data_IF_216674495048
#
_entry.id   IF_216674495048
#
_cell.length_a   1.000
_cell.length_b   1.000
_cell.length_c   1.000
_cell.angle_alpha   90.00
_cell.angle_beta   90.00
_cell.angle_gamma   90.00
#
_symmetry.space_group_name_H-M   'P 1'
#
loop_
_entity.id
_entity.type
_entity.pdbx_description
1 polymer ?
#
# COMPACT_ATOMS: atom_id res chain seq x y z
N UNK A 1 17.25 -16.36 11.84
CA UNK A 1 15.77 -16.57 11.20
C UNK A 1 15.10 -15.95 12.35
N UNK A 2 14.77 -14.43 11.98
CA UNK A 2 13.08 -14.75 11.79
C UNK A 2 12.72 -15.11 10.47
N UNK A 3 11.48 -16.14 9.65
CA UNK A 3 11.26 -16.31 8.55
C UNK A 3 10.43 -15.40 8.56
N UNK A 4 10.77 -14.55 7.32
CA UNK A 4 9.57 -13.29 6.69
C UNK A 4 8.91 -14.32 6.21
N UNK A 5 7.73 -14.00 7.61
CA UNK A 5 6.31 -14.50 7.38
C UNK A 5 5.76 -13.44 6.61
N UNK A 6 5.07 -14.00 5.08
CA UNK A 6 4.09 -13.62 4.71
C UNK A 6 2.65 -13.10 5.65
N UNK A 7 2.13 -12.12 6.13
CA UNK A 7 1.20 -12.36 6.49
C UNK A 7 0.04 -13.09 6.32
N UNK A 8 -0.30 -14.07 7.03
CA UNK A 8 -1.60 -14.84 7.02
C UNK A 8 -2.73 -14.65 6.08
N UNK A 9 -3.55 -14.82 5.46
CA UNK A 9 -4.11 -14.43 4.66
C UNK A 9 -5.51 -13.65 5.67
N UNK A 10 -6.03 -12.74 5.49
CA UNK A 10 -6.49 -11.75 6.93
C UNK A 10 -7.44 -12.89 7.32
N UNK A 11 -7.92 -12.75 8.59
CA UNK A 11 -9.26 -13.62 9.27
C UNK A 11 -9.97 -12.92 8.76
N UNK A 12 -10.89 -13.84 8.90
CA UNK A 12 -12.48 -14.12 7.61
C UNK A 12 -13.17 -12.62 8.65
N UNK A 13 -13.59 -11.98 7.83
CA UNK A 13 -14.01 -10.64 8.32
C UNK A 13 -15.28 -11.09 9.26
N UNK A 14 -15.16 -11.02 10.82
CA UNK A 14 -15.95 -11.43 11.72
C UNK A 14 -17.47 -10.16 11.95
N UNK A 15 -18.14 -10.55 10.68
CA UNK A 15 -19.58 -9.58 10.59
C UNK A 15 -19.99 -9.64 11.90
N UNK A 16 -20.10 -8.12 12.85
CA UNK A 16 -20.75 -8.09 13.19
C UNK A 16 -22.09 -7.60 12.70
N UNK A 17 -23.32 -7.98 12.87
CA UNK A 17 -24.45 -8.10 12.42
C UNK A 17 -24.67 -6.77 11.42
N UNK A 18 -24.87 -6.80 10.38
CA UNK A 18 -26.21 -5.86 9.88
C UNK A 18 -27.33 -5.67 10.36
N UNK A 19 -28.42 -5.01 10.79
CA UNK A 19 -29.59 -5.08 11.55
C UNK A 19 -30.30 -5.74 10.85
N UNK A 20 -30.50 -7.51 11.31
CA UNK A 20 -31.30 -7.97 11.21
C UNK A 20 -33.15 -7.69 11.78
N UNK A 21 -33.65 -7.06 10.79
CA UNK A 21 -34.95 -6.82 11.29
C UNK A 21 -35.49 -6.85 10.07
N UNK A 22 -36.15 -7.46 8.97
CA UNK A 22 -36.96 -7.22 8.16
C UNK A 22 -38.32 -8.15 8.33
N UNK A 23 -39.11 -7.61 9.33
CA UNK A 23 -40.37 -8.52 9.43
C UNK A 23 -41.37 -7.94 8.57
N UNK A 24 -41.57 -8.61 7.40
CA UNK A 24 -42.75 -8.00 6.31
C UNK A 24 -43.96 -8.29 7.03
N UNK A 25 -44.86 -7.50 7.68
CA UNK A 25 -45.87 -7.55 7.68
C UNK A 25 -46.47 -6.73 6.24
N UNK A 26 -47.34 -7.58 5.20
CA UNK A 26 -47.58 -6.84 3.84
C UNK A 26 -49.02 -6.41 4.46
N UNK A 27 -49.13 -4.92 4.52
CA UNK A 27 -50.64 -4.19 4.36
C UNK A 27 -50.08 -4.35 2.45
N UNK A 28 -50.70 -3.61 2.03
CA UNK A 28 -50.70 -3.07 0.24
C UNK A 28 -50.85 -1.24 0.60
N UNK A 29 -49.54 -1.36 0.71
CA UNK A 29 -48.83 0.31 0.45
C UNK A 29 -49.48 0.93 -1.10
N UNK A 30 -50.14 2.28 -1.59
CA UNK A 30 -50.35 2.83 -2.58
C UNK A 30 -49.02 2.67 -3.55
N UNK A 31 -49.49 1.77 -4.66
CA UNK A 31 -47.92 2.00 -5.65
C UNK A 31 -47.56 3.20 -6.40
N UNK A 32 -47.76 4.61 -4.86
CA UNK A 32 -47.51 5.92 -5.78
C UNK A 32 -47.28 6.63 -4.90
N UNK A 33 -46.95 6.55 -3.59
CA UNK A 33 -46.49 7.41 -2.28
C UNK A 33 -44.75 7.71 -2.97
N UNK A 34 -44.29 9.21 -3.20
CA UNK A 34 -43.61 9.93 -3.45
C UNK A 34 -42.94 11.12 -2.88
N UNK A 35 -41.76 11.47 -2.54
CA UNK A 35 -41.69 12.80 -2.34
C UNK A 35 -41.20 13.45 -3.71
N UNK A 36 -42.17 14.96 -4.13
CA UNK A 36 -41.79 15.74 -4.44
C UNK A 36 -41.78 17.25 -4.45
N UNK A 37 -40.20 17.69 -3.37
CA UNK A 37 -40.25 19.31 -3.04
C UNK A 37 -39.68 19.77 -4.20
N UNK A 38 -40.22 21.23 -4.32
CA UNK A 38 -39.33 22.00 -5.29
C UNK A 38 -39.17 23.66 -4.50
N UNK A 39 -38.02 23.92 -3.56
CA UNK A 39 -37.86 24.92 -2.84
C UNK A 39 -37.18 25.79 -2.74
N UNK A 40 -36.94 26.63 -2.02
CA UNK A 40 -35.70 27.66 -1.72
C UNK A 40 -34.83 26.59 -0.72
N UNK A 41 -35.49 26.43 0.18
CA UNK A 41 -35.17 25.70 1.67
C UNK A 41 -36.38 25.08 2.12
N UNK A 42 -35.61 23.83 2.44
CA UNK A 42 -36.55 22.71 2.90
C UNK A 42 -35.61 22.23 4.43
N UNK A 43 -36.41 22.53 5.86
CA UNK A 43 -36.11 21.73 7.15
C UNK A 43 -36.65 20.77 7.30
N UNK A 44 -36.15 19.84 7.52
CA UNK A 44 -36.60 18.57 8.24
C UNK A 44 -36.27 18.03 9.37
N UNK A 45 -35.46 18.97 10.71
CA UNK A 45 -34.88 18.74 12.02
C UNK A 45 -35.43 18.05 12.30
N UNK A 46 -35.18 17.31 13.19
CA UNK A 46 -35.53 15.93 14.15
C UNK A 46 -37.08 15.42 13.60
N UNK A 47 -37.69 15.52 11.73
CA UNK A 47 -38.56 15.52 11.06
C UNK A 47 -38.56 13.80 10.57
N UNK A 48 -39.39 13.86 10.39
CA UNK A 48 -39.94 12.48 9.19
C UNK A 48 -40.53 12.80 8.18
N UNK A 49 -39.84 12.48 6.90
CA UNK A 49 -40.79 12.65 6.12
C UNK A 49 -39.89 11.25 4.99
N UNK A 50 -41.36 10.18 4.64
CA UNK A 50 -41.28 8.78 4.19
C UNK A 50 -42.41 8.87 3.23
N UNK A 51 -41.60 7.95 2.34
CA UNK A 51 -42.17 7.68 1.27
C UNK A 51 -42.44 5.62 1.01
N UNK A 52 -43.49 5.95 1.33
CA UNK A 52 -43.93 3.73 1.49
C UNK A 52 -44.14 3.02 -0.11
N UNK A 53 -43.89 3.84 -1.24
CA UNK A 53 -44.24 3.56 -2.40
C UNK A 53 -43.19 3.83 -3.39
N UNK A 54 -42.68 2.30 -4.31
CA UNK A 54 -42.00 2.20 -5.38
C UNK A 54 -41.69 3.51 -5.88
N UNK A 55 -42.74 4.36 -6.22
CA UNK A 55 -42.19 5.48 -7.11
C UNK A 55 -41.59 6.67 -6.76
N UNK A 56 -40.40 6.94 -8.03
CA UNK A 56 -39.25 7.34 -7.60
C UNK A 56 -39.77 9.25 -7.04
N UNK A 57 -38.41 9.21 -5.65
CA UNK A 57 -38.86 10.19 -5.09
C UNK A 57 -37.69 10.97 -5.75
N UNK A 58 -38.54 12.48 -5.31
CA UNK A 58 -37.39 13.64 -5.75
C UNK A 58 -37.32 14.81 -4.65
N UNK A 59 -36.37 15.56 -4.19
CA UNK A 59 -36.04 16.97 -3.67
C UNK A 59 -35.38 17.45 -4.32
N UNK A 60 -35.56 18.61 -4.53
CA UNK A 60 -34.80 19.73 -4.97
C UNK A 60 -34.91 21.37 -4.37
N UNK A 61 -33.83 21.32 -4.20
CA UNK A 61 -33.93 22.35 -3.13
C UNK A 61 -32.44 23.56 -3.71
N UNK A 62 -32.86 24.56 -4.00
CA UNK A 62 -31.69 25.32 -4.69
C UNK A 62 -31.08 26.31 -3.56
N UNK A 63 -30.83 26.29 -2.13
CA UNK A 63 -29.94 26.48 -1.10
C UNK A 63 -29.82 25.36 -0.34
N UNK A 64 -30.45 25.61 1.07
CA UNK A 64 -30.49 24.68 1.64
C UNK A 64 -31.42 23.81 2.49
N UNK A 65 -31.12 22.46 1.76
CA UNK A 65 -31.81 20.93 2.83
C UNK A 65 -30.95 20.73 4.08
N UNK A 66 -31.97 21.16 4.97
CA UNK A 66 -31.54 20.83 6.63
C UNK A 66 -32.25 19.60 7.38
N UNK A 67 -31.67 18.88 7.17
CA UNK A 67 -31.91 17.35 8.08
C UNK A 67 -31.46 16.54 9.19
N UNK A 68 -30.72 17.81 9.77
CA UNK A 68 -30.40 17.67 11.26
C UNK A 68 -31.28 17.11 12.02
N UNK A 69 -30.83 15.37 12.65
CA UNK A 69 -31.98 14.75 13.73
C UNK A 69 -32.62 14.61 12.76
N UNK A 70 -33.19 14.70 11.47
CA UNK A 70 -34.63 14.22 10.84
C UNK A 70 -33.79 12.78 10.19
N UNK A 71 -35.61 12.10 9.27
CA UNK A 71 -35.10 11.12 8.52
C UNK A 71 -36.14 11.69 7.62
N UNK A 72 -35.03 11.17 6.13
CA UNK A 72 -35.53 10.87 4.80
C UNK A 72 -36.02 9.68 4.78
N UNK A 73 -37.17 8.75 4.12
CA UNK A 73 -36.40 7.79 4.09
C UNK A 73 -37.93 7.21 2.64
N UNK A 74 -37.50 6.54 1.87
CA UNK A 74 -38.07 6.29 0.27
C UNK A 74 -37.97 4.85 -0.29
N UNK A 75 -39.22 4.17 -0.34
CA UNK A 75 -39.27 2.86 -0.87
C UNK A 75 -38.70 2.90 -2.54
N UNK A 76 -38.76 3.92 -3.44
CA UNK A 76 -38.24 3.94 -4.41
C UNK A 76 -37.37 4.68 -4.63
N UNK A 77 -36.90 5.05 -6.05
CA UNK A 77 -35.68 5.39 -6.51
C UNK A 77 -35.52 6.75 -6.03
N UNK A 78 -34.21 7.37 -5.25
CA UNK A 78 -34.40 8.95 -4.99
C UNK A 78 -33.34 9.50 -5.19
N UNK A 79 -33.46 10.85 -5.65
CA UNK A 79 -32.66 11.82 -6.37
C UNK A 79 -33.21 13.06 -4.98
N UNK A 80 -31.88 13.22 -4.48
CA UNK A 80 -31.86 14.92 -3.72
C UNK A 80 -30.94 15.75 -4.74
N UNK A 81 -31.21 16.84 -4.84
CA UNK A 81 -30.70 18.26 -5.41
C UNK A 81 -30.46 19.28 -4.03
N UNK A 82 -29.53 20.18 -3.93
CA UNK A 82 -29.52 20.43 -3.06
C UNK A 82 -28.06 21.70 -3.32
N UNK A 83 -28.30 22.89 -3.09
CA UNK A 83 -27.26 24.04 -3.02
C UNK A 83 -26.21 23.62 -1.49
N UNK A 84 -26.62 23.46 -0.64
CA UNK A 84 -26.16 22.79 0.71
C UNK A 84 -26.87 21.58 1.50
N UNK A 85 -26.39 20.59 1.81
CA UNK A 85 -27.44 19.87 2.61
C UNK A 85 -26.38 19.40 4.22
N UNK A 86 -27.23 19.74 4.63
CA UNK A 86 -26.66 19.47 6.33
C UNK A 86 -27.69 18.27 6.57
N UNK A 87 -26.85 17.07 7.01
CA UNK A 87 -27.12 15.38 7.51
C UNK A 87 -26.87 15.44 8.78
N UNK A 88 -26.77 16.41 9.69
CA UNK A 88 -25.85 15.91 10.62
C UNK A 88 -26.77 15.20 11.81
N UNK A 89 -26.45 13.77 12.18
CA UNK A 89 -27.34 13.31 12.74
C UNK A 89 -28.19 12.57 12.75
N UNK A 90 -28.73 13.28 10.86
CA UNK A 90 -29.73 12.76 10.18
C UNK A 90 -29.55 11.40 9.55
N UNK A 91 -30.87 11.03 8.97
CA UNK A 91 -30.58 10.23 8.00
C UNK A 91 -31.32 9.94 6.79
N UNK A 92 -30.89 9.45 5.44
CA UNK A 92 -31.23 9.62 4.20
C UNK A 92 -31.05 8.05 3.46
N UNK A 93 -32.24 7.99 3.05
CA UNK A 93 -32.01 6.43 2.99
C UNK A 93 -33.51 5.92 2.19
N UNK A 94 -32.36 5.48 1.10
CA UNK A 94 -33.81 4.66 0.18
C UNK A 94 -33.29 3.38 0.10
N UNK A 95 -34.45 2.07 0.33
CA UNK A 95 -34.71 1.08 0.10
C UNK A 95 -34.98 0.29 -1.47
N UNK A 96 -34.66 1.20 -1.93
CA UNK A 96 -34.76 0.84 -4.03
C UNK A 96 -33.74 0.07 -4.07
N UNK A 97 -33.45 -1.05 -4.25
CA UNK A 97 -31.98 -1.26 -5.61
C UNK A 97 -31.80 -0.61 -6.53
N UNK A 98 -32.80 0.37 -7.13
CA UNK A 98 -32.50 1.06 -8.23
C UNK A 98 -31.53 2.26 -7.83
N UNK A 99 -31.72 2.88 -6.60
CA UNK A 99 -30.72 3.31 -5.97
C UNK A 99 -30.55 4.61 -5.52
N UNK A 100 -29.59 5.82 -4.97
CA UNK A 100 -29.56 6.70 -4.62
C UNK A 100 -28.68 7.91 -5.18
N UNK A 101 -29.32 8.86 -5.44
CA UNK A 101 -28.61 10.00 -5.70
C UNK A 101 -28.66 10.89 -5.44
N UNK A 102 -27.52 11.32 -4.62
CA UNK A 102 -27.28 13.01 -3.68
C UNK A 102 -26.97 13.98 -4.55
N UNK A 103 -26.80 15.18 -4.90
CA UNK A 103 -26.12 15.77 -6.09
C UNK A 103 -26.22 17.03 -5.04
N UNK A 104 -25.19 17.94 -4.27
CA UNK A 104 -25.25 18.86 -3.69
C UNK A 104 -23.87 19.79 -4.27
N UNK A 105 -24.79 21.37 -4.90
CA UNK A 105 -23.43 22.09 -5.13
C UNK A 105 -22.64 22.29 -4.67
N UNK A 106 -22.94 22.80 -3.75
CA UNK A 106 -21.83 23.06 -2.51
C UNK A 106 -21.74 21.97 -1.05
N UNK A 107 -21.55 21.94 -0.22
CA UNK A 107 -21.10 21.51 0.95
C UNK A 107 -22.34 20.50 1.67
N UNK A 108 -21.78 19.25 1.84
CA UNK A 108 -22.72 17.56 2.09
C UNK A 108 -21.74 17.85 3.89
N UNK A 109 -22.92 18.47 4.34
CA UNK A 109 -22.03 18.10 6.10
C UNK A 109 -23.18 17.05 6.38
N UNK A 110 -22.19 15.46 6.46
CA UNK A 110 -22.68 13.98 7.19
C UNK A 110 -22.19 14.24 8.52
N UNK A 111 -21.34 14.73 9.16
CA UNK A 111 -20.69 14.71 10.61
C UNK A 111 -21.71 13.93 11.41
N UNK A 112 -21.41 13.96 12.46
CA UNK A 112 -22.16 13.76 13.87
C UNK A 112 -22.97 12.09 13.95
N UNK A 113 -22.39 10.96 13.23
CA UNK A 113 -23.52 9.94 13.09
C UNK A 113 -24.50 10.18 11.91
N UNK A 114 -24.64 11.29 10.94
CA UNK A 114 -25.37 11.38 9.75
C UNK A 114 -25.22 9.84 9.02
N UNK A 115 -25.99 9.48 8.24
CA UNK A 115 -26.17 8.65 7.46
C UNK A 115 -26.79 9.11 6.16
N UNK A 116 -25.72 8.69 5.01
CA UNK A 116 -26.12 8.80 3.49
C UNK A 116 -26.02 7.15 2.99
N UNK A 117 -27.74 6.10 2.87
CA UNK A 117 -27.09 5.13 2.33
C UNK A 117 -28.61 4.47 1.54
N UNK A 118 -28.27 3.95 1.01
CA UNK A 118 -28.94 3.14 -0.14
C UNK A 118 -29.10 1.45 -0.09
N UNK A 119 -29.96 1.01 -0.20
CA UNK A 119 -30.09 -0.73 -0.37
C UNK A 119 -30.11 -1.47 -1.64
N UNK A 120 -29.68 -0.40 -2.95
CA UNK A 120 -28.55 -0.60 -4.00
C UNK A 120 -27.69 0.23 -4.45
N UNK A 121 -27.57 0.71 -5.57
CA UNK A 121 -26.66 1.41 -5.90
C UNK A 121 -26.50 3.21 -4.94
N UNK A 122 -25.71 4.04 -4.95
CA UNK A 122 -25.55 5.45 -4.54
C UNK A 122 -24.67 6.08 -5.42
N UNK A 123 -25.08 7.04 -5.43
CA UNK A 123 -24.05 8.47 -5.87
C UNK A 123 -24.32 9.57 -5.21
N UNK A 124 -22.97 10.14 -4.89
CA UNK A 124 -23.07 11.17 -3.73
C UNK A 124 -22.24 12.28 -4.56
N UNK A 125 -22.27 13.12 -5.31
CA UNK A 125 -21.86 14.36 -5.58
C UNK A 125 -22.10 15.95 -4.45
N UNK A 126 -20.88 16.29 -4.14
CA UNK A 126 -21.03 17.23 -3.65
C UNK A 126 -19.13 18.43 -4.13
N UNK A 127 -19.53 19.80 -3.55
CA UNK A 127 -17.96 20.27 -3.98
C UNK A 127 -17.53 20.44 -2.91
N UNK A 128 -17.45 20.07 -1.29
CA UNK A 128 -17.13 19.50 -0.46
C UNK A 128 -17.97 18.12 0.00
N UNK A 129 -17.25 17.55 0.92
CA UNK A 129 -17.89 16.66 1.91
C UNK A 129 -17.42 16.07 3.46
N UNK A 130 -17.39 16.74 4.26
CA UNK A 130 -17.66 16.47 5.35
C UNK A 130 -18.53 15.08 6.18
N UNK A 131 -17.72 13.96 6.38
CA UNK A 131 -18.32 13.19 6.62
C UNK A 131 -17.26 12.18 7.92
N UNK A 132 -17.22 13.42 8.81
CA UNK A 132 -16.60 12.88 9.52
C UNK A 132 -17.23 12.67 10.79
N UNK A 133 -17.30 11.43 11.33
CA UNK A 133 -18.11 10.52 12.41
C UNK A 133 -19.36 9.80 11.82
N UNK A 134 -19.40 10.04 10.83
CA UNK A 134 -21.15 9.79 9.61
C UNK A 134 -20.40 8.51 8.73
N UNK A 135 -21.50 8.03 7.75
CA UNK A 135 -21.44 7.24 7.05
C UNK A 135 -22.41 7.47 5.66
N UNK A 136 -21.71 7.00 5.06
CA UNK A 136 -22.13 6.91 3.27
C UNK A 136 -22.17 5.42 2.75
N UNK A 137 -22.84 4.74 2.66
CA UNK A 137 -23.10 3.62 2.26
C UNK A 137 -23.93 2.86 1.24
N UNK A 138 -23.67 1.79 0.50
CA UNK A 138 -24.52 1.19 -0.52
C UNK A 138 -24.45 -0.23 -0.88
N UNK A 139 -25.55 -0.80 -0.43
CA UNK A 139 -25.65 -2.61 -0.99
C UNK A 139 -25.15 -2.77 -2.30
N UNK A 140 -25.25 -2.05 -2.95
CA UNK A 140 -24.70 -2.00 -4.36
C UNK A 140 -23.38 -1.50 -4.91
N UNK A 141 -22.98 -0.72 -5.75
CA UNK A 141 -21.62 0.57 -6.27
C UNK A 141 -21.70 2.07 -5.80
N UNK A 142 -21.14 2.56 -4.75
CA UNK A 142 -21.00 3.48 -4.31
C UNK A 142 -19.62 4.55 -5.20
N UNK A 143 -20.24 5.67 -5.48
CA UNK A 143 -19.53 6.60 -6.40
C UNK A 143 -19.56 7.95 -5.54
N UNK A 144 -18.84 7.89 -5.47
CA UNK A 144 -18.47 9.37 -4.38
C UNK A 144 -17.71 10.46 -5.26
N UNK A 145 -18.01 11.58 -5.88
CA UNK A 145 -17.73 12.14 -6.28
C UNK A 145 -17.22 13.98 -6.03
N UNK A 146 -16.36 14.49 -5.38
CA UNK A 146 -15.95 15.88 -4.62
C UNK A 146 -15.07 16.46 -4.97
N UNK A 147 -15.62 17.70 -5.54
CA UNK A 147 -14.26 18.62 -6.15
C UNK A 147 -13.32 18.98 -5.08
N UNK A 148 -13.83 19.84 -4.45
CA UNK A 148 -12.63 19.67 -2.93
C UNK A 148 -12.35 18.73 -1.81
N UNK A 149 -12.53 18.62 -0.76
CA UNK A 149 -11.74 18.00 -0.09
C UNK A 149 -13.59 17.10 0.28
N UNK A 150 -12.72 15.75 0.30
CA UNK A 150 -13.59 15.10 1.15
C UNK A 150 -13.00 14.41 2.68
N UNK A 151 -13.45 14.86 3.77
CA UNK A 151 -12.82 14.67 4.78
C UNK A 151 -13.95 13.39 5.51
N UNK A 152 -13.25 12.27 5.52
CA UNK A 152 -13.79 11.26 6.13
C UNK A 152 -13.09 10.44 7.08
N UNK A 153 -12.91 11.38 8.04
CA UNK A 153 -11.92 11.33 9.84
C UNK A 153 -12.74 10.71 10.59
N UNK A 154 -12.40 9.06 10.93
CA UNK A 154 -13.31 8.70 11.79
C UNK A 154 -14.77 8.33 11.07
N UNK A 155 -14.95 8.35 10.29
CA UNK A 155 -15.87 8.65 9.33
C UNK A 155 -16.11 7.06 8.35
N UNK A 156 -16.89 7.03 7.82
CA UNK A 156 -17.04 5.29 6.88
C UNK A 156 -17.84 5.65 5.46
N UNK A 157 -17.59 5.28 4.18
CA UNK A 157 -17.45 4.62 3.30
C UNK A 157 -17.41 3.88 2.65
N UNK A 158 -18.56 3.26 2.78
CA UNK A 158 -18.67 1.60 2.42
C UNK A 158 -19.45 1.35 1.55
N UNK A 159 -18.75 0.24 0.67
CA UNK A 159 -19.88 -0.73 -1.01
C UNK A 159 -19.84 -1.81 -0.97
N UNK A 160 -20.88 -2.48 -0.83
CA UNK A 160 -20.54 -3.66 -1.18
C UNK A 160 -20.33 -4.22 -2.37
N UNK A 161 -20.32 -3.59 -3.07
CA UNK A 161 -19.46 -3.67 -4.22
C UNK A 161 -18.59 -3.04 -4.70
N UNK A 162 -18.33 -2.12 -5.92
CA UNK A 162 -17.34 -1.46 -6.14
C UNK A 162 -17.70 -0.17 -5.39
N UNK A 163 -16.55 0.55 -4.97
CA UNK A 163 -16.59 1.89 -4.65
C UNK A 163 -15.64 2.61 -5.42
N UNK A 164 -15.94 3.66 -5.68
CA UNK A 164 -15.25 4.95 -6.49
C UNK A 164 -15.40 5.69 -5.46
N UNK A 165 -13.85 6.86 -5.63
CA UNK A 165 -13.66 7.88 -4.95
C UNK A 165 -13.36 8.80 -5.70
N UNK A 166 -13.63 10.16 -6.09
CA UNK A 166 -12.78 11.05 -7.17
C UNK A 166 -13.25 12.17 -6.46
N UNK A 167 -12.13 12.56 -6.10
CA UNK A 167 -11.55 14.02 -5.01
C UNK A 167 -10.70 15.00 -5.26
N UNK A 168 -10.98 16.11 -4.68
CA UNK A 168 -9.49 17.20 -5.10
C UNK A 168 -8.18 16.46 -3.95
N UNK A 169 -8.80 16.10 -2.23
CA UNK A 169 -8.38 15.76 -1.57
C UNK A 169 -9.14 14.63 -0.98
N UNK A 170 -8.56 13.56 -0.83
CA UNK A 170 -9.41 12.88 0.25
C UNK A 170 -8.32 12.63 1.64
N UNK A 171 -9.25 12.73 3.08
CA UNK A 171 -8.65 12.91 4.21
C UNK A 171 -8.89 11.73 5.22
N UNK A 172 -8.83 10.49 5.29
CA UNK A 172 -9.39 9.43 5.63
C UNK A 172 -8.25 9.12 7.39
N UNK A 173 -7.90 9.84 7.79
CA UNK A 173 -7.19 9.94 8.79
C UNK A 173 -8.08 9.56 9.78
N UNK A 174 -7.17 9.37 11.10
CA UNK A 174 -8.29 9.38 12.43
C UNK A 174 -9.32 8.40 12.54
N UNK A 175 -8.53 6.84 12.58
CA UNK A 175 -9.34 5.61 11.99
C UNK A 175 -10.92 5.90 11.06
N UNK A 176 -10.40 6.65 9.98
CA UNK A 176 -11.33 6.59 8.79
C UNK A 176 -11.27 5.43 7.87
N UNK A 177 -12.53 5.16 7.38
CA UNK A 177 -12.83 3.81 6.35
C UNK A 177 -13.31 4.09 5.08
N UNK A 178 -12.68 3.56 4.02
CA UNK A 178 -13.05 3.72 2.90
C UNK A 178 -13.01 1.89 2.59
N UNK A 179 -14.24 1.37 2.12
CA UNK A 179 -14.03 0.00 1.83
C UNK A 179 -14.88 -0.30 1.21
N UNK A 180 -14.45 -1.15 0.24
CA UNK A 180 -15.32 -1.86 -1.08
C UNK A 180 -15.04 -3.59 -0.70
N UNK A 181 -16.71 -4.26 0.02
CA UNK A 181 -16.43 -5.42 0.61
C UNK A 181 -16.25 -6.47 -0.44
N UNK A 182 -16.51 -6.53 -1.10
CA UNK A 182 -16.37 -7.85 -2.59
C UNK A 182 -15.80 -6.86 -4.15
N UNK A 183 -15.98 -5.68 -4.36
CA UNK A 183 -15.89 -5.43 -5.56
C UNK A 183 -14.22 -4.56 -5.36
N UNK A 184 -13.99 -3.67 -6.54
CA UNK A 184 -12.70 -2.85 -6.45
C UNK A 184 -12.94 -1.27 -5.85
N UNK A 185 -12.31 -0.98 -4.84
CA UNK A 185 -12.23 0.23 -4.67
C UNK A 185 -11.01 1.11 -5.29
N UNK A 186 -11.27 1.64 -6.21
CA UNK A 186 -10.64 3.20 -6.50
C UNK A 186 -11.17 4.24 -6.24
N UNK A 187 -9.77 5.01 -5.74
CA UNK A 187 -10.11 6.19 -5.63
C UNK A 187 -8.60 7.08 -6.01
N UNK A 188 -9.05 8.34 -6.91
CA UNK A 188 -8.51 9.12 -7.44
C UNK A 188 -8.84 10.84 -7.09
N UNK A 189 -7.71 10.96 -6.98
CA UNK A 189 -7.36 12.64 -5.84
C UNK A 189 -6.34 12.88 -6.90
N UNK A 190 -6.76 14.70 -7.38
CA UNK A 190 -6.11 15.58 -7.85
C UNK A 190 -4.74 15.92 -7.01
N UNK A 191 -5.14 15.72 -5.74
CA UNK A 191 -3.79 16.19 -4.55
C UNK A 191 -3.97 15.29 -4.01
N UNK A 192 -3.54 15.10 -2.59
CA UNK A 192 -3.20 13.87 -1.79
C UNK A 192 -4.25 13.04 -1.76
N UNK A 193 -4.10 11.91 -1.10
CA UNK A 193 -4.79 10.94 -0.29
C UNK A 193 -4.20 10.82 1.43
N UNK A 194 -4.55 11.31 2.09
CA UNK A 194 -4.17 11.03 3.42
C UNK A 194 -5.13 10.18 4.49
N UNK A 195 -4.06 8.75 4.09
CA UNK A 195 -4.64 7.71 5.07
C UNK A 195 -4.06 7.15 6.28
N UNK A 196 -3.53 8.23 7.07
CA UNK A 196 -2.32 8.17 7.99
C UNK A 196 -3.35 7.66 9.59
N UNK A 197 -3.21 6.30 9.64
CA UNK A 197 -4.45 5.58 11.19
C UNK A 197 -5.42 5.29 10.35
N UNK A 198 -5.40 5.25 9.09
CA UNK A 198 -6.22 4.91 8.24
C UNK A 198 -6.79 3.43 7.76
N UNK A 199 -7.93 3.00 7.07
CA UNK A 199 -7.91 2.38 6.28
C UNK A 199 -8.60 2.28 4.82
N UNK A 200 -8.32 1.59 3.91
CA UNK A 200 -8.37 1.89 1.79
C UNK A 200 -8.26 0.40 2.02
N UNK A 201 -9.55 -0.20 1.83
CA UNK A 201 -9.78 -2.15 1.39
C UNK A 201 -10.52 -1.91 0.52
N UNK A 202 -10.50 -3.26 -0.62
CA UNK A 202 -11.15 -3.77 -1.76
C UNK A 202 -11.37 -4.66 -1.83
N UNK A 203 -11.36 -5.43 -2.76
CA UNK A 203 -11.37 -6.97 -3.54
C UNK A 203 -10.37 -6.46 -4.24
N UNK A 204 -9.87 -5.57 -5.05
CA UNK A 204 -8.76 -4.78 -5.42
C UNK A 204 -8.83 -3.44 -4.91
N UNK A 205 -7.66 -3.31 -5.05
CA UNK A 205 -7.56 -1.71 -4.40
C UNK A 205 -6.53 -0.78 -5.38
N UNK A 206 -6.95 0.49 -6.16
CA UNK A 206 -6.24 0.84 -6.98
C UNK A 206 -6.45 2.50 -6.97
N UNK A 207 -4.91 3.26 -6.83
CA UNK A 207 -4.73 4.50 -6.03
C UNK A 207 -4.35 5.61 -6.80
N UNK A 208 -4.77 6.19 -7.81
CA UNK A 208 -4.38 7.70 -8.70
C UNK A 208 -4.49 9.07 -8.10
N UNK A 209 -3.29 9.42 -7.53
CA UNK A 209 -2.84 10.37 -6.31
C UNK A 209 -1.97 11.52 -7.35
N UNK A 210 -1.89 12.69 -6.39
CA UNK A 210 -0.46 13.19 -5.76
C UNK A 210 0.24 13.41 -4.75
N UNK A 211 0.35 12.11 -4.48
CA UNK A 211 0.67 11.89 -2.98
C UNK A 211 0.10 10.86 -2.32
N UNK A 212 0.68 9.78 -1.21
CA UNK A 212 -0.53 9.38 -0.55
C UNK A 212 0.41 9.28 0.64
N UNK A 213 -0.23 10.31 1.75
CA UNK A 213 -0.19 9.83 3.44
C UNK A 213 -0.69 8.18 3.72
N UNK A 214 0.27 7.40 3.91
CA UNK A 214 -0.33 5.95 4.81
C UNK A 214 0.70 5.39 6.08
N UNK A 215 1.36 6.66 6.66
CA UNK A 215 1.92 6.10 8.05
C UNK A 215 0.88 5.73 8.70
N UNK A 216 1.20 4.67 9.23
CA UNK A 216 1.13 3.68 10.27
C UNK A 216 -1.04 3.24 10.09
N UNK A 217 -1.47 4.02 8.39
CA UNK A 217 -1.94 3.28 7.82
C UNK A 217 -2.04 2.06 7.50
N UNK A 218 -3.32 1.31 6.48
CA UNK A 218 -3.45 0.31 6.15
C UNK A 218 -4.60 0.40 4.82
N UNK A 219 -3.38 -0.21 3.73
CA UNK A 219 -4.18 -0.44 2.38
C UNK A 219 -3.75 -2.17 2.00
N UNK A 220 -4.95 -2.27 1.85
CA UNK A 220 -5.46 -3.77 1.93
C UNK A 220 -6.38 -4.45 0.23
N UNK A 221 -5.29 -5.11 -0.10
CA UNK A 221 -6.48 -5.64 -1.55
C UNK A 221 -5.76 -7.20 -1.87
N UNK A 222 -6.95 -8.08 -2.94
CA UNK A 222 -6.18 -9.07 -3.65
C UNK A 222 -4.95 -8.10 -4.37
N UNK A 223 -5.19 -7.15 -5.57
CA UNK A 223 -3.89 -6.96 -6.18
C UNK A 223 -3.99 -5.08 -5.73
N UNK A 224 -2.95 -4.67 -5.41
CA UNK A 224 -3.19 -3.34 -4.80
C UNK A 224 -2.22 -2.44 -6.17
N UNK A 225 -2.61 -1.59 -6.52
CA UNK A 225 -1.92 -0.19 -8.00
C UNK A 225 -1.92 0.79 -7.32
N UNK A 226 -0.63 1.53 -7.40
CA UNK A 226 -0.39 2.96 -6.78
C UNK A 226 0.09 3.82 -7.77
N UNK A 227 -0.35 4.44 -7.94
CA UNK A 227 0.24 5.48 -8.75
C UNK A 227 0.10 7.12 -8.24
N UNK A 228 1.13 7.38 -7.68
CA UNK A 228 1.52 8.82 -6.57
C UNK A 228 1.50 10.04 -8.05
N UNK A 229 1.47 9.79 -8.97
CA UNK A 229 2.37 10.80 -10.48
C UNK A 229 3.22 11.60 -9.96
N UNK A 230 4.39 10.92 -9.26
CA UNK A 230 5.46 10.88 -9.30
C UNK A 230 6.06 11.92 -8.20
N UNK A 231 4.43 12.01 -7.41
CA UNK A 231 4.96 12.67 -5.77
C UNK A 231 5.23 11.55 -4.70
N UNK A 232 5.61 12.42 -3.77
CA UNK A 232 6.59 11.24 -2.84
C UNK A 232 4.77 10.61 -2.31
N UNK A 233 5.21 8.92 -1.65
CA UNK A 233 4.49 7.99 -0.98
C UNK A 233 4.99 7.87 0.54
N UNK A 234 4.26 8.56 1.74
CA UNK A 234 4.59 8.18 3.17
C UNK A 234 4.15 6.80 3.72
N UNK A 235 4.97 5.77 3.52
CA UNK A 235 3.98 4.41 4.25
C UNK A 235 5.08 4.57 5.91
N UNK A 236 5.44 4.66 5.94
CA UNK A 236 6.11 4.85 7.31
C UNK A 236 5.29 3.96 8.57
N UNK A 237 5.89 3.04 8.96
CA UNK A 237 5.04 2.07 10.17
C UNK A 237 3.65 1.87 9.33
N UNK A 238 3.00 2.08 8.23
CA UNK A 238 2.12 1.36 7.66
C UNK A 238 2.25 0.39 6.79
N UNK A 239 1.24 -0.03 6.08
CA UNK A 239 0.99 -1.38 5.56
C UNK A 239 0.40 -1.21 3.77
N UNK A 240 1.43 -1.53 3.25
CA UNK A 240 0.30 -1.79 1.67
C UNK A 240 0.23 -3.12 1.36
N UNK A 241 -0.35 -4.16 0.88
CA UNK A 241 -0.53 -5.12 0.86
C UNK A 241 -0.91 -5.71 -0.13
N UNK A 242 -0.73 -6.60 -1.18
CA UNK A 242 -1.17 -7.28 -1.93
C UNK A 242 -1.34 -9.01 -1.42
N UNK A 243 -2.88 -8.98 -1.16
CA UNK A 243 -2.89 -10.50 -0.03
C UNK A 243 -3.04 -11.76 -0.68
N UNK A 244 -3.40 -11.82 -1.64
CA UNK A 244 -3.14 -13.00 -2.85
C UNK A 244 -3.19 -12.59 -4.28
N UNK A 245 -2.32 -11.51 -4.50
CA UNK A 245 -2.30 -10.59 -5.83
C UNK A 245 -0.91 -10.11 -5.87
N UNK A 246 -0.95 -8.95 -6.54
CA UNK A 246 0.09 -8.40 -6.93
C UNK A 246 0.33 -6.94 -6.05
N UNK A 247 1.26 -6.46 -5.68
CA UNK A 247 1.57 -5.04 -5.29
C UNK A 247 2.69 -4.05 -6.43
N UNK A 248 1.93 -3.02 -6.46
CA UNK A 248 2.65 -2.23 -7.27
C UNK A 248 2.52 -0.89 -7.02
N UNK A 249 3.94 -0.29 -7.34
CA UNK A 249 3.91 1.17 -6.29
C UNK A 249 4.77 1.63 -7.44
N UNK A 250 4.21 2.86 -8.28
CA UNK A 250 4.73 3.83 -8.65
C UNK A 250 4.91 5.48 -8.42
N UNK A 251 6.08 5.38 -8.04
CA UNK A 251 5.75 6.53 -6.78
C UNK A 251 7.20 7.86 -6.93
N UNK A 252 7.05 8.77 -6.33
CA UNK A 252 8.45 9.86 -6.09
C UNK A 252 9.71 9.35 -5.45
N UNK A 253 9.90 9.97 -4.37
CA UNK A 253 10.54 9.80 -3.00
C UNK A 253 9.35 8.47 -2.74
N UNK A 254 9.56 7.68 -2.07
CA UNK A 254 9.25 6.59 -0.83
C UNK A 254 10.03 6.55 0.29
N UNK A 255 9.13 6.90 1.56
CA UNK A 255 8.81 6.68 2.71
C UNK A 255 8.83 5.46 3.47
N UNK A 256 9.38 4.06 3.47
CA UNK A 256 8.77 2.68 4.45
C UNK A 256 9.30 2.62 5.62
N UNK A 257 10.37 3.00 6.12
CA UNK A 257 10.40 3.30 7.46
C UNK A 257 9.80 2.58 8.40
N UNK A 258 10.13 1.44 8.89
CA UNK A 258 9.19 0.65 9.77
C UNK A 258 8.25 0.08 9.42
N UNK A 259 7.72 0.28 7.99
CA UNK A 259 5.77 0.08 7.20
C UNK A 259 6.59 -1.43 6.54
N UNK A 260 5.25 -1.50 6.41
CA UNK A 260 5.25 -3.09 4.81
C UNK A 260 4.93 -2.75 3.79
N UNK A 261 5.92 -3.19 3.09
CA UNK A 261 5.40 -3.59 1.45
C UNK A 261 5.23 -5.29 0.96
N UNK A 262 4.12 -5.87 1.11
CA UNK A 262 3.72 -6.86 0.72
C UNK A 262 3.12 -7.14 -0.53
N UNK A 263 3.60 -8.41 -1.47
CA UNK A 263 2.64 -8.85 -2.25
C UNK A 263 2.57 -10.33 -1.55
N UNK A 264 1.64 -11.29 -2.43
CA UNK A 264 1.68 -12.94 -2.13
C UNK A 264 2.24 -12.59 -3.84
N UNK A 265 2.27 -12.33 -4.55
CA UNK A 265 2.99 -13.05 -5.89
C UNK A 265 4.19 -11.56 -5.91
N UNK A 266 3.84 -11.14 -7.64
CA UNK A 266 5.19 -10.30 -7.75
C UNK A 266 4.87 -9.01 -7.08
N UNK A 267 5.74 -8.01 -6.53
CA UNK A 267 6.23 -6.93 -5.79
C UNK A 267 6.84 -5.67 -6.99
N UNK A 268 6.40 -4.60 -7.55
CA UNK A 268 7.38 -3.74 -8.59
C UNK A 268 7.06 -2.89 -7.32
N UNK A 269 8.36 -2.25 -7.45
CA UNK A 269 8.84 -0.55 -6.70
C UNK A 269 8.99 0.31 -7.52
N UNK A 270 8.76 1.37 -8.65
CA UNK A 270 9.13 2.18 -9.00
C UNK A 270 9.23 3.46 -8.78
N UNK A 271 10.57 4.35 -8.18
CA UNK A 271 10.42 5.82 -7.58
C UNK A 271 10.78 6.97 -8.72
N UNK A 272 11.27 6.01 -9.99
CA UNK A 272 11.95 6.89 -11.04
C UNK A 272 12.91 7.82 -10.67
N UNK A 273 14.11 7.23 -10.15
CA UNK A 273 15.12 8.10 -9.89
C UNK A 273 15.45 8.42 -8.68
N UNK A 274 13.96 7.97 -7.54
CA UNK A 274 14.15 9.28 -6.07
C UNK A 274 14.29 8.43 -5.32
N UNK A 275 14.21 8.70 -3.95
CA UNK A 275 14.75 7.83 -2.89
C UNK A 275 14.02 6.94 -2.80
N UNK A 276 14.37 5.63 -2.22
CA UNK A 276 13.43 4.53 -1.27
C UNK A 276 14.35 3.89 -0.22
N UNK A 277 13.35 4.26 0.92
CA UNK A 277 13.47 4.36 2.77
C UNK A 277 13.36 3.23 2.46
N UNK A 278 13.74 2.49 3.12
CA UNK A 278 12.89 1.11 3.90
C UNK A 278 13.87 0.17 5.30
N UNK A 279 14.10 1.37 6.12
CA UNK A 279 14.70 1.33 7.34
C UNK A 279 14.39 0.34 8.37
N UNK A 280 14.76 -0.24 9.51
CA UNK A 280 14.55 -0.04 10.80
C UNK A 280 12.72 -0.95 10.53
N UNK A 281 13.01 -2.06 9.63
CA UNK A 281 11.51 -2.70 9.35
C UNK A 281 11.35 -3.77 10.75
N UNK A 282 12.28 -3.87 11.74
CA UNK A 282 11.44 -4.84 13.37
C UNK A 282 11.45 -5.58 12.58
N UNK A 283 10.05 -6.38 13.19
CA UNK A 283 9.86 -8.31 13.19
C UNK A 283 8.14 -8.00 12.06
N UNK A 284 8.02 -6.88 11.63
CA UNK A 284 6.61 -6.75 10.63
C UNK A 284 6.73 -5.69 9.45
N UNK A 285 7.80 -5.53 9.33
CA UNK A 285 8.09 -4.20 8.14
C UNK A 285 8.83 -4.91 7.31
N UNK A 286 9.25 -3.74 6.15
CA UNK A 286 10.39 -4.36 5.18
C UNK A 286 9.62 -4.48 3.84
N UNK A 287 9.81 -4.65 2.69
CA UNK A 287 9.63 -5.16 1.56
C UNK A 287 10.01 -6.32 1.14
N UNK A 288 8.49 -6.98 1.02
CA UNK A 288 8.19 -8.47 0.89
C UNK A 288 7.57 -9.17 -0.35
N UNK A 289 8.43 -9.77 -0.89
CA UNK A 289 7.39 -9.94 -2.24
C UNK A 289 7.66 -12.15 -1.72
N UNK A 290 5.90 -12.90 -2.63
CA UNK A 290 5.92 -14.03 -2.74
C UNK A 290 6.47 -14.66 -3.88
N UNK A 291 6.65 -13.65 -4.92
CA UNK A 291 7.35 -13.94 -6.27
C UNK A 291 8.54 -13.61 -6.79
N UNK A 292 8.66 -12.87 -7.62
CA UNK A 292 9.40 -11.74 -8.25
C UNK A 292 10.00 -10.35 -7.38
N UNK A 293 10.61 -9.47 -7.14
CA UNK A 293 10.69 -8.44 -6.33
C UNK A 293 11.82 -7.54 -7.66
N UNK A 294 10.84 -6.51 -8.30
CA UNK A 294 11.58 -5.73 -9.11
C UNK A 294 11.33 -4.15 -7.96
N UNK A 295 12.76 -3.61 -8.04
CA UNK A 295 12.98 -2.50 -7.55
C UNK A 295 13.71 -1.17 -8.57
N UNK A 296 13.54 -0.30 -8.68
CA UNK A 296 13.74 1.37 -9.93
C UNK A 296 13.84 1.72 -8.74
N UNK A 297 14.91 2.48 -8.32
CA UNK A 297 15.12 3.71 -7.82
C UNK A 297 16.54 4.91 -7.81
N UNK A 298 16.10 5.89 -7.19
CA UNK A 298 18.09 6.62 -7.37
C UNK A 298 18.99 6.17 -6.36
N UNK A 299 18.34 5.81 -5.22
CA UNK A 299 18.97 5.07 -3.89
C UNK A 299 17.89 4.61 -2.94
N UNK A 300 18.24 3.42 -2.69
CA UNK A 300 17.96 2.41 -1.57
C UNK A 300 18.27 2.45 -0.59
N UNK A 301 17.70 3.07 0.98
CA UNK A 301 18.32 3.00 1.72
C UNK A 301 17.52 1.73 3.06
N UNK A 302 18.51 0.64 2.74
CA UNK A 302 17.70 -0.52 4.12
C UNK A 302 18.94 -0.56 4.71
N UNK A 303 19.12 0.22 5.43
CA UNK A 303 19.93 0.41 6.63
C UNK A 303 18.95 -0.78 7.97
N UNK A 304 19.38 -1.62 8.48
CA UNK A 304 18.74 -2.24 9.19
C UNK A 304 17.46 -2.56 8.84
N UNK A 305 16.84 -2.56 7.62
CA UNK A 305 15.70 -2.71 7.01
C UNK A 305 15.77 -4.58 6.54
N UNK A 306 14.76 -4.75 6.12
CA UNK A 306 14.56 -6.34 5.08
C UNK A 306 14.21 -5.75 3.84
N UNK A 307 15.07 -6.16 2.83
CA UNK A 307 14.40 -6.17 1.19
C UNK A 307 14.14 -7.45 1.26
N UNK A 308 12.87 -8.34 0.53
CA UNK A 308 13.09 -10.10 0.53
C UNK A 308 12.18 -10.51 -0.85
N UNK A 309 12.32 -11.56 -1.31
CA UNK A 309 12.08 -12.39 -2.31
C UNK A 309 11.98 -13.87 -2.36
N UNK A 310 10.79 -14.48 -2.06
CA UNK A 310 10.26 -15.60 -2.43
C UNK A 310 10.61 -16.18 -3.92
N UNK A 311 10.53 -15.47 -4.71
CA UNK A 311 11.41 -15.45 -6.53
C UNK A 311 12.45 -14.67 -6.39
N UNK A 312 12.64 -13.97 -7.77
CA UNK A 312 14.50 -13.48 -7.94
C UNK A 312 14.16 -11.83 -7.65
N UNK A 313 15.21 -11.53 -6.99
CA UNK A 313 14.94 -10.31 -6.73
C UNK A 313 15.90 -9.51 -7.94
N UNK A 314 15.39 -8.28 -8.45
CA UNK A 314 16.22 -7.52 -9.23
C UNK A 314 15.66 -6.09 -8.92
N UNK A 315 17.06 -5.69 -8.49
CA UNK A 315 17.66 -4.37 -8.29
C UNK A 315 18.03 -3.12 -9.10
N UNK A 316 17.27 -2.46 -9.30
CA UNK A 316 18.09 -1.21 -10.29
C UNK A 316 18.13 0.37 -9.76
N UNK A 317 18.92 0.63 -9.03
CA UNK A 317 19.15 1.39 -7.98
C UNK A 317 20.24 2.62 -8.68
N UNK A 318 20.05 3.73 -8.10
CA UNK A 318 22.17 4.36 -7.99
C UNK A 318 22.49 3.87 -6.57
N UNK A 319 22.70 4.46 -5.31
CA UNK A 319 22.94 3.78 -4.46
C UNK A 319 22.81 2.76 -3.34
N UNK A 320 23.33 1.79 -3.06
CA UNK A 320 22.31 0.85 -2.49
C UNK A 320 23.65 1.12 -0.52
N UNK A 321 22.33 1.43 0.30
CA UNK A 321 22.72 1.43 1.99
C UNK A 321 22.18 0.02 2.33
N UNK A 322 22.93 -0.96 2.66
CA UNK A 322 22.31 -1.90 3.25
C UNK A 322 22.52 -1.95 4.82
N UNK A 323 23.58 -1.67 4.98
CA UNK A 323 23.87 -1.40 6.41
C UNK A 323 23.40 -1.82 7.51
N UNK A 324 23.74 -3.08 8.00
CA UNK A 324 22.97 -3.69 9.26
C UNK A 324 21.75 -4.68 9.10
N UNK A 325 21.16 -4.19 7.46
CA UNK A 325 19.97 -4.94 6.60
C UNK A 325 20.25 -5.94 6.17
N UNK A 326 18.99 -6.45 5.69
CA UNK A 326 18.94 -7.94 4.55
C UNK A 326 18.68 -7.33 3.28
N UNK A 327 19.29 -7.62 2.47
CA UNK A 327 18.79 -7.82 0.98
C UNK A 327 18.93 -9.15 0.15
N UNK A 328 17.62 -9.61 0.03
CA UNK A 328 17.90 -11.06 -0.10
C UNK A 328 16.79 -11.91 -1.17
N UNK A 329 17.01 -12.97 -1.91
CA UNK A 329 15.84 -13.86 -2.24
C UNK A 329 16.24 -15.39 -2.14
N UNK A 330 15.82 -16.47 -1.91
CA UNK A 330 15.50 -17.99 -2.39
C UNK A 330 15.88 -17.89 -3.28
N UNK A 331 15.75 -17.18 -4.69
CA UNK A 331 15.91 -17.40 -5.98
C UNK A 331 17.30 -16.78 -6.48
N UNK A 332 17.26 -15.96 -7.43
CA UNK A 332 18.31 -15.15 -7.66
C UNK A 332 18.73 -13.94 -7.61
N UNK A 333 19.62 -13.18 -7.29
CA UNK A 333 19.63 -11.55 -6.95
C UNK A 333 20.45 -10.96 -7.88
N UNK A 334 19.79 -10.48 -8.65
CA UNK A 334 20.28 -9.22 -9.46
C UNK A 334 20.54 -7.82 -9.13
N UNK A 335 21.80 -7.25 -9.09
CA UNK A 335 22.08 -5.76 -8.97
C UNK A 335 22.81 -5.23 -9.83
N UNK A 336 21.88 -3.99 -10.10
CA UNK A 336 22.51 -3.17 -10.94
C UNK A 336 22.46 -1.51 -10.02
N UNK A 337 23.28 -0.98 -9.68
CA UNK A 337 23.67 0.11 -9.10
C UNK A 337 24.64 0.92 -9.07
N UNK A 338 24.93 1.85 -8.32
CA UNK A 338 26.01 3.26 -8.40
C UNK A 338 27.21 2.32 -7.40
N UNK A 339 26.52 2.35 -6.15
CA UNK A 339 27.30 1.59 -5.02
C UNK A 339 26.85 0.88 -4.45
N UNK A 340 27.49 0.25 -3.64
CA UNK A 340 26.87 -0.85 -2.75
C UNK A 340 27.33 -0.86 -1.28
N UNK A 341 26.81 -0.86 -0.35
CA UNK A 341 27.39 -0.25 1.04
C UNK A 341 26.68 -1.10 2.10
N UNK A 342 27.17 -2.38 2.24
CA UNK A 342 26.77 -3.87 3.05
C UNK A 342 27.52 -3.89 4.42
N UNK A 343 27.71 -2.49 5.11
CA UNK A 343 28.60 -2.62 5.99
C UNK A 343 27.82 -3.26 7.36
N UNK A 344 28.31 -4.36 8.13
CA UNK A 344 27.46 -5.59 9.09
C UNK A 344 26.05 -6.12 8.34
N UNK A 345 26.15 -5.63 6.90
CA UNK A 345 24.87 -6.28 6.41
C UNK A 345 24.72 -7.55 5.90
N UNK A 346 23.43 -7.90 5.10
CA UNK A 346 23.86 -9.14 4.74
C UNK A 346 22.94 -9.02 3.35
N UNK A 347 23.77 -9.75 1.95
CA UNK A 347 23.15 -10.02 0.55
C UNK A 347 23.29 -11.04 0.42
N UNK A 348 21.97 -11.85 0.28
CA UNK A 348 21.51 -13.29 -0.05
C UNK A 348 21.11 -13.66 -1.32
N UNK A 349 21.78 -14.46 -1.69
CA UNK A 349 20.61 -15.27 -3.29
C UNK A 349 21.10 -16.46 -2.58
N UNK A 350 19.51 -17.70 -2.95
CA UNK A 350 19.49 -18.84 -2.67
C UNK A 350 20.32 -19.71 -3.78
N UNK A 351 20.16 -19.00 -5.16
CA UNK A 351 20.68 -19.21 -6.15
C UNK A 351 21.96 -18.84 -6.40
N UNK A 352 21.68 -17.45 -7.85
CA UNK A 352 23.21 -17.04 -7.94
C UNK A 352 22.53 -15.51 -7.30
N UNK A 353 23.54 -14.78 -7.31
CA UNK A 353 23.70 -13.15 -6.73
C UNK A 353 24.93 -12.60 -7.95
N UNK A 354 24.46 -12.21 -8.60
CA UNK A 354 25.11 -11.09 -9.39
C UNK A 354 25.05 -9.65 -9.24
N UNK A 355 25.90 -8.92 -9.05
CA UNK A 355 26.46 -7.53 -8.72
C UNK A 355 27.06 -6.91 -9.57
N UNK A 356 26.52 -6.01 -10.46
CA UNK A 356 26.86 -5.34 -11.02
C UNK A 356 26.84 -3.85 -10.55
N UNK A 357 27.96 -2.66 -10.30
CA UNK A 357 28.68 -1.68 -10.40
C UNK A 357 29.11 -0.88 -10.80
N UNK A 358 28.93 0.42 -10.76
CA UNK A 358 29.44 1.16 -11.48
C UNK A 358 30.78 1.70 -10.51
N UNK A 359 30.46 1.64 -9.29
CA UNK A 359 31.52 2.58 -8.30
C UNK A 359 31.96 1.15 -7.06
N UNK A 360 31.92 1.34 -6.02
CA UNK A 360 32.46 0.10 -4.96
C UNK A 360 31.27 -0.59 -4.60
N UNK A 361 31.80 -1.54 -4.33
CA UNK A 361 31.42 -2.70 -3.47
C UNK A 361 31.78 -2.53 -2.41
N UNK A 362 31.46 -2.01 -1.13
CA UNK A 362 32.02 -2.41 0.46
C UNK A 362 31.09 -3.17 0.96
N UNK A 363 32.17 -4.46 1.20
CA UNK A 363 31.34 -5.36 2.25
C UNK A 363 32.15 -5.39 3.68
N UNK A 364 32.20 -4.44 4.37
CA UNK A 364 33.41 -4.47 5.21
C UNK A 364 32.45 -4.65 6.37
N UNK A 365 32.86 -6.02 7.26
CA UNK A 365 32.08 -6.89 8.38
C UNK A 365 30.78 -7.34 8.07
N UNK A 366 30.14 -7.43 6.64
CA UNK A 366 28.89 -7.95 6.13
C UNK A 366 29.30 -9.16 5.35
N UNK A 367 28.17 -10.09 4.61
CA UNK A 367 28.54 -11.35 4.37
C UNK A 367 27.54 -10.69 2.76
N UNK A 368 28.21 -10.86 1.90
CA UNK A 368 27.71 -11.70 0.26
C UNK A 368 27.75 -13.32 0.07
N UNK A 369 26.57 -13.79 0.12
CA UNK A 369 26.49 -15.11 -0.25
C UNK A 369 25.62 -15.22 -1.12
N UNK A 370 25.83 -16.15 -2.03
CA UNK A 370 25.14 -17.43 -2.84
C UNK A 370 25.17 -18.34 -2.56
N UNK A 371 23.84 -19.29 -3.29
CA UNK A 371 23.87 -20.73 -3.08
C UNK A 371 25.14 -21.17 -4.31
N UNK A 372 24.78 -20.50 -5.50
CA UNK A 372 25.47 -21.22 -6.73
C UNK A 372 26.65 -20.01 -7.27
N UNK A 373 26.06 -19.18 -8.28
CA UNK A 373 26.93 -18.14 -8.94
C UNK A 373 27.08 -16.69 -7.89
N UNK A 374 28.04 -16.57 -7.48
CA UNK A 374 28.57 -15.08 -6.60
C UNK A 374 29.44 -13.95 -7.54
N UNK A 375 28.85 -13.64 -8.64
CA UNK A 375 29.54 -12.74 -9.50
C UNK A 375 29.47 -11.45 -8.91
N UNK A 376 31.09 -10.39 -8.86
CA UNK A 376 31.04 -8.94 -8.33
C UNK A 376 31.69 -8.51 -8.92
N UNK A 377 30.92 -7.19 -9.98
CA UNK A 377 32.03 -6.29 -10.95
C UNK A 377 31.87 -4.82 -10.68
N UNK A 378 32.80 -4.30 -10.01
CA UNK A 378 32.70 -3.16 -9.33
C UNK A 378 33.84 -2.46 -9.61
N UNK A 379 34.34 -1.07 -9.93
CA UNK A 379 35.60 -0.37 -9.72
C UNK A 379 36.13 -0.85 -8.31
N UNK A 380 36.14 -0.80 -7.61
CA UNK A 380 36.51 -1.10 -5.79
C UNK A 380 35.73 -2.20 -5.47
N UNK A 381 36.46 -3.18 -4.82
CA UNK A 381 35.41 -5.04 -4.37
C UNK A 381 36.59 -4.38 -2.70
N UNK A 382 35.92 -3.81 -1.58
CA UNK A 382 36.28 -3.68 -0.70
C UNK A 382 35.61 -4.86 0.62
N UNK A 383 36.18 -5.84 0.89
CA UNK A 383 36.01 -7.09 1.75
C UNK A 383 37.08 -7.08 2.99
N UNK A 384 36.55 -6.29 3.86
CA UNK A 384 37.86 -5.85 4.79
C UNK A 384 36.85 -6.56 6.46
N UNK A 385 37.52 -6.69 7.33
CA UNK A 385 37.02 -6.95 8.87
C UNK A 385 35.67 -8.61 8.82
N UNK A 386 36.11 -8.95 7.40
CA UNK A 386 35.31 -10.37 7.67
C UNK A 386 35.98 -11.22 7.77
N UNK A 387 36.71 -11.90 8.34
CA UNK A 387 37.31 -13.06 9.34
C UNK A 387 36.33 -13.17 10.78
N UNK A 388 35.36 -14.00 9.84
CA UNK A 388 34.55 -14.24 11.54
C UNK A 388 35.58 -15.69 12.12
N UNK A 389 35.48 -15.46 13.39
CA UNK A 389 35.71 -16.30 14.59
C UNK A 389 34.40 -17.30 14.64
N UNK A 390 33.64 -16.61 14.63
CA UNK A 390 32.02 -17.67 15.03
C UNK A 390 31.33 -18.51 13.37
N UNK A 391 31.38 -19.66 13.14
CA UNK A 391 31.30 -20.56 12.04
C UNK A 391 29.25 -20.35 12.04
N UNK A 392 28.73 -20.13 13.25
CA UNK A 392 27.65 -19.47 13.33
C UNK A 392 27.11 -18.36 12.60
N UNK A 393 28.05 -17.33 12.35
CA UNK A 393 27.86 -15.86 11.82
C UNK A 393 28.72 -15.93 10.39
N UNK A 394 28.65 -16.14 9.34
CA UNK A 394 29.45 -16.43 8.35
C UNK A 394 29.74 -14.71 7.83
N UNK A 395 30.61 -14.29 7.44
CA UNK A 395 30.98 -13.12 7.25
C UNK A 395 32.09 -13.23 5.45
N UNK A 396 31.67 -12.18 4.43
CA UNK A 396 32.65 -12.24 3.50
C UNK A 396 31.92 -12.18 2.25
N UNK A 397 32.65 -12.66 1.02
CA UNK A 397 31.87 -13.16 -0.24
C UNK A 397 31.85 -14.60 -0.43
N UNK A 398 31.03 -15.43 -0.28
CA UNK A 398 30.75 -16.46 -0.60
C UNK A 398 29.81 -17.30 -1.69
N UNK A 399 30.58 -18.28 -2.18
CA UNK A 399 29.53 -19.02 -3.49
C UNK A 399 30.13 -20.64 -3.96
N UNK A 400 29.37 -20.86 -4.30
CA UNK A 400 30.07 -22.11 -5.03
C UNK A 400 30.71 -21.55 -5.97
N UNK A 401 30.49 -20.79 -6.63
CA UNK A 401 32.23 -19.85 -7.72
C UNK A 401 32.06 -18.83 -7.32
N UNK A 402 32.97 -18.37 -6.92
CA UNK A 402 33.26 -16.86 -6.42
C UNK A 402 34.09 -16.14 -7.70
N UNK A 403 33.13 -15.24 -8.48
CA UNK A 403 33.70 -14.46 -9.30
C UNK A 403 33.94 -12.89 -9.38
N UNK A 404 35.58 -12.08 -9.36
CA UNK A 404 35.34 -10.80 -8.67
C UNK A 404 35.81 -10.08 -10.08
N UNK A 405 35.67 -9.36 -10.31
CA UNK A 405 36.05 -8.30 -11.65
C UNK A 405 36.17 -6.98 -10.75
N UNK A 406 37.04 -6.34 -10.95
CA UNK A 406 37.53 -5.05 -10.61
C UNK A 406 38.61 -4.55 -10.66
N UNK A 407 39.35 -2.95 -10.94
CA UNK A 407 40.35 -2.46 -11.00
C UNK A 407 41.36 -2.64 -9.89
N UNK A 408 40.61 -2.51 -8.27
CA UNK A 408 40.92 -3.22 -6.99
C UNK A 408 39.96 -3.88 -6.18
N UNK A 409 40.73 -4.93 -5.47
CA UNK A 409 40.30 -5.85 -4.54
C UNK A 409 40.64 -5.80 -3.14
N UNK A 410 40.22 -5.07 -1.88
CA UNK A 410 40.56 -5.17 -1.27
C UNK A 410 40.08 -6.01 -0.09
N UNK A 411 40.79 -7.40 0.13
CA UNK A 411 40.47 -8.44 1.29
C UNK A 411 41.09 -8.57 2.35
N UNK A 412 42.02 -7.09 2.99
CA UNK A 412 42.49 -7.48 4.16
C UNK A 412 41.60 -7.65 5.35
N UNK A 413 42.15 -8.55 6.20
CA UNK A 413 41.51 -9.06 7.18
C UNK A 413 39.38 -9.75 6.66
N UNK A 414 40.05 -10.42 5.56
CA UNK A 414 38.42 -10.74 4.80
C UNK A 414 38.24 -12.38 4.72
N UNK A 415 37.32 -12.48 4.14
CA UNK A 415 37.11 -14.10 4.05
C UNK A 415 36.66 -13.70 2.55
N UNK A 416 37.30 -14.90 1.77
CA UNK A 416 36.80 -15.07 0.27
C UNK A 416 36.81 -16.92 0.30
N UNK A 417 35.40 -17.20 0.22
CA UNK A 417 35.11 -18.54 -0.03
C UNK A 417 34.15 -19.01 -1.27
N UNK A 418 34.91 -20.24 -1.84
CA UNK A 418 34.29 -20.76 -2.49
C UNK A 418 34.12 -22.49 -2.66
N UNK A 419 33.56 -23.38 -2.90
CA UNK A 419 33.51 -24.83 -2.87
C UNK A 419 34.20 -25.21 -3.94
N UNK A 420 34.15 -24.37 -5.45
CA UNK A 420 34.59 -25.14 -6.47
C UNK A 420 35.83 -24.16 -7.04
N UNK A 421 35.45 -22.59 -7.18
CA UNK A 421 36.14 -21.87 -7.82
C UNK A 421 36.01 -20.41 -7.23
N UNK A 422 37.23 -19.70 -6.95
CA UNK A 422 37.52 -18.25 -6.72
C UNK A 422 38.24 -17.85 -7.74
N UNK A 423 37.69 -17.18 -9.07
CA UNK A 423 38.27 -16.24 -9.83
C UNK A 423 38.76 -15.02 -9.47
N UNK A 424 39.83 -13.80 -9.77
CA UNK A 424 39.78 -12.14 -9.61
C UNK A 424 40.03 -12.07 -10.97
N UNK A 425 39.65 -11.28 -11.52
CA UNK A 425 39.88 -10.26 -12.40
C UNK A 425 40.34 -9.14 -12.67
N UNK A 426 41.31 -8.36 -12.37
CA UNK A 426 41.02 -6.89 -13.00
C UNK A 426 42.42 -6.20 -13.97
N UNK A 427 42.59 -5.22 -14.38
CA UNK A 427 43.70 -3.98 -14.61
C UNK A 427 45.13 -4.24 -13.93
N UNK A 428 45.34 -4.51 -13.04
CA UNK A 428 46.38 -4.35 -12.43
C UNK A 428 47.04 -5.59 -12.49
N UNK A 429 48.80 -5.73 -12.45
CA UNK A 429 49.51 -7.15 -12.65
C UNK A 429 49.02 -7.99 -11.01
N UNK A 430 49.02 -9.36 -10.79
CA UNK A 430 48.70 -10.07 -10.24
C UNK A 430 49.93 -10.04 -8.59
N UNK A 431 50.15 -8.47 -8.18
CA UNK A 431 51.18 -8.69 -7.60
C UNK A 431 50.99 -8.87 -5.78
N UNK A 432 49.82 -8.58 -5.94
CA UNK A 432 49.08 -8.08 -4.22
C UNK A 432 47.84 -8.95 -3.59
N UNK A 433 48.06 -9.99 -4.54
CA UNK A 433 47.18 -11.10 -3.69
C UNK A 433 47.14 -12.41 -2.55
N UNK A 434 46.64 -11.74 -1.43
CA UNK A 434 46.67 -12.36 -0.57
C UNK A 434 46.05 -13.71 -0.60
N UNK A 435 45.45 -14.69 -0.62
CA UNK A 435 44.26 -15.96 -0.91
C UNK A 435 44.02 -16.83 0.07
N UNK A 436 43.53 -16.52 1.03
CA UNK A 436 43.73 -17.62 2.18
C UNK A 436 42.15 -18.45 1.88
N UNK A 437 42.49 -19.94 1.13
CA UNK A 437 41.25 -20.59 0.73
C UNK A 437 40.96 -21.62 1.99
N UNK A 438 39.77 -21.32 2.60
CA UNK A 438 39.25 -21.96 3.82
C UNK A 438 37.89 -22.84 3.19
N UNK A 439 37.32 -24.44 3.53
CA UNK A 439 36.10 -24.89 3.63
C UNK A 439 34.90 -23.69 3.60
N UNK A 440 33.92 -23.63 2.92
CA UNK A 440 32.96 -22.69 2.84
C UNK A 440 32.34 -22.90 3.91
N UNK A 441 31.83 -22.20 5.09
CA UNK A 441 30.52 -22.32 5.83
C UNK A 441 29.14 -21.93 5.10
N UNK A 442 29.14 -22.02 4.26
CA UNK A 442 27.68 -21.76 3.77
C UNK A 442 26.47 -21.96 3.70
N UNK A 443 26.71 -23.83 4.05
CA UNK A 443 25.52 -24.14 4.95
C UNK A 443 24.77 -23.78 5.70
N UNK A 444 26.22 -22.71 6.51
CA UNK A 444 25.61 -22.30 7.89
C UNK A 444 25.50 -20.77 7.35
N UNK A 445 25.71 -19.81 6.38
CA UNK A 445 25.54 -19.29 5.98
C UNK A 445 23.94 -19.10 5.16
N UNK A 446 23.17 -20.10 4.55
CA UNK A 446 22.11 -20.14 3.75
C UNK A 446 21.36 -20.04 4.49
N UNK A 447 21.24 -20.49 5.92
CA UNK A 447 20.73 -20.59 7.21
C UNK A 447 19.94 -19.20 7.63
#
# INVERSE_FOLDING_TARGET
MPEARLLPPAPTCWWSALPTAWTTAAAPSPATARWISRAGSLANRNGTVQAAGDAASYIDVTRTLDNTDGTLLAAGATTIKAGELVNQGGKVQTSSTAGLTVDVAGNLDNRGHGLVASAGKAAVTAAALDNRGGAVSAAGSLGTTVQQTLDNRGGKLVAAQDLTVTAGTLDNRDAGLVVSSAGTLAVDTRDRTENAGGTLQGGDVRLVNTGLGNAGGTVLGANVDVDTRLASLDNAGGTLAGTTGTLSVDSGALNNAGGLLQSARRLRVDTHGQALVSTDAGTTGGILSGDTLALSSGSLNNRGGVVYSQGDLVARTGDIDNSAGQLGSNANVDIAATTLSNGGGRVQAGQSLSAALSGVADNHGGLLVAGDDLNVNAAQILNRDTQSADASKPLGLQGDRLVLSADRVDNSAGTLAADNHIGIRGAAPAASWTIRAAPSPRAAALR
#
